data_IF_644557929098
#
_entry.id   IF_644557929098
#
_cell.length_a   1.000
_cell.length_b   1.000
_cell.length_c   1.000
_cell.angle_alpha   90.00
_cell.angle_beta   90.00
_cell.angle_gamma   90.00
#
_symmetry.space_group_name_H-M   'P 1'
#
loop_
_entity.id
_entity.type
_entity.pdbx_description
1 polymer ?
#
# COMPACT_ATOMS: atom_id res chain seq x y z
N UNK A 1 25.55 -10.93 -3.35
CA UNK A 1 25.20 -9.73 -2.66
C UNK A 1 24.49 -9.18 -3.63
N UNK A 2 23.33 -9.18 -3.54
CA UNK A 2 22.49 -7.96 -4.71
C UNK A 2 22.40 -6.68 -4.53
N UNK A 3 22.74 -6.32 -5.47
CA UNK A 3 23.23 -4.45 -5.90
C UNK A 3 22.35 -4.22 -6.83
N UNK A 4 22.10 -4.61 -7.42
CA UNK A 4 20.99 -3.82 -8.63
C UNK A 4 19.95 -5.09 -9.36
N UNK A 5 18.35 -4.35 -9.46
CA UNK A 5 17.46 -4.77 -10.21
C UNK A 5 17.34 -4.41 -11.34
N UNK A 6 17.57 -4.68 -12.87
CA UNK A 6 17.04 -4.33 -13.78
C UNK A 6 16.18 -3.87 -14.28
N UNK A 7 15.09 -4.32 -13.49
CA UNK A 7 13.37 -3.80 -13.96
C UNK A 7 13.10 -3.77 -12.34
N UNK A 8 11.86 -4.51 -12.29
CA UNK A 8 11.08 -4.12 -11.20
C UNK A 8 11.41 -5.52 -9.76
N UNK A 9 11.18 -5.05 -8.81
CA UNK A 9 10.90 -5.72 -7.56
C UNK A 9 9.72 -5.96 -7.23
N UNK A 10 9.52 -7.45 -7.68
CA UNK A 10 7.84 -7.79 -6.87
C UNK A 10 8.01 -9.09 -5.91
N UNK A 11 7.66 -8.95 -4.84
CA UNK A 11 7.16 -9.95 -3.73
C UNK A 11 5.86 -9.47 -2.96
N UNK A 12 5.11 -10.51 -3.53
CA UNK A 12 4.02 -10.38 -3.43
C UNK A 12 3.02 -12.12 -3.12
N UNK A 13 2.58 -12.30 -2.02
CA UNK A 13 1.77 -13.71 -1.30
C UNK A 13 2.22 -14.62 -0.61
N UNK A 14 3.41 -14.06 0.10
CA UNK A 14 4.58 -14.24 0.77
C UNK A 14 3.69 -14.55 2.49
N UNK A 15 3.06 -15.62 2.68
CA UNK A 15 2.38 -15.15 4.43
C UNK A 15 3.53 -15.55 5.44
N UNK A 16 4.37 -16.22 5.11
CA UNK A 16 5.48 -16.79 6.04
C UNK A 16 6.77 -15.97 6.27
N UNK A 17 6.73 -15.08 4.76
CA UNK A 17 7.72 -13.88 4.98
C UNK A 17 7.31 -12.60 6.25
N UNK A 18 8.14 -12.47 6.88
CA UNK A 18 7.70 -11.44 8.17
C UNK A 18 8.91 -9.96 8.03
N UNK A 19 10.11 -10.32 7.28
CA UNK A 19 11.06 -9.83 6.95
C UNK A 19 11.38 -9.09 5.64
N UNK A 20 11.82 -8.20 4.90
CA UNK A 20 12.15 -8.13 3.53
C UNK A 20 13.69 -7.18 3.61
N UNK A 21 14.86 -7.59 3.78
CA UNK A 21 15.93 -6.99 3.80
C UNK A 21 16.66 -6.80 2.79
N UNK A 22 17.31 -5.70 1.90
CA UNK A 22 18.14 -6.11 0.64
C UNK A 22 19.68 -4.91 1.82
N UNK A 23 20.26 -5.30 2.16
CA UNK A 23 21.30 -4.15 3.17
C UNK A 23 22.32 -3.83 1.67
N UNK A 24 22.32 -4.63 0.70
CA UNK A 24 23.22 -3.90 0.23
C UNK A 24 22.83 -3.49 -1.62
N UNK A 25 21.29 -3.47 -1.74
CA UNK A 25 20.81 -3.50 -3.00
C UNK A 25 20.84 -1.36 -2.94
N UNK A 26 20.99 -1.28 -4.17
CA UNK A 26 21.69 -0.05 -4.22
C UNK A 26 20.25 0.90 -5.86
N UNK A 27 20.43 0.20 -6.32
CA UNK A 27 19.17 0.45 -7.82
C UNK A 27 18.74 -0.49 -8.21
N UNK A 28 17.16 0.11 -8.43
CA UNK A 28 16.33 -0.83 -8.97
C UNK A 28 15.72 0.09 -10.37
N UNK A 29 16.15 -0.08 -11.28
CA UNK A 29 15.68 0.41 -12.55
C UNK A 29 14.44 1.20 -12.97
N UNK A 30 13.13 0.32 -12.35
CA UNK A 30 12.18 0.96 -12.16
C UNK A 30 11.56 0.52 -10.73
N UNK A 31 10.68 -0.19 -10.71
CA UNK A 31 9.84 0.09 -9.16
C UNK A 31 9.91 -0.99 -8.64
N UNK A 32 9.52 -1.24 -7.00
CA UNK A 32 9.40 -1.94 -5.87
C UNK A 32 7.98 -2.40 -5.95
N UNK A 33 7.70 -3.44 -5.74
CA UNK A 33 5.85 -3.56 -5.05
C UNK A 33 6.38 -4.80 -3.99
N UNK A 34 5.70 -4.40 -2.72
CA UNK A 34 5.57 -5.34 -1.50
C UNK A 34 4.41 -5.12 -1.27
N UNK A 35 3.67 -6.25 -1.57
CA UNK A 35 2.22 -7.01 -0.77
C UNK A 35 2.33 -8.28 -0.17
N UNK A 36 2.06 -8.26 1.58
CA UNK A 36 1.65 -9.34 1.97
C UNK A 36 1.69 -8.99 3.59
N UNK A 37 2.06 -9.86 4.14
CA UNK A 37 2.06 -9.97 5.87
C UNK A 37 3.30 -9.37 6.72
N UNK A 38 3.87 -8.78 6.15
CA UNK A 38 5.12 -8.18 6.54
C UNK A 38 5.37 -7.34 7.91
N UNK A 39 6.41 -7.20 8.76
CA UNK A 39 6.72 -6.42 9.54
C UNK A 39 7.47 -5.41 9.41
N UNK A 40 8.73 -5.76 8.55
CA UNK A 40 9.75 -5.13 8.28
C UNK A 40 10.38 -5.10 6.94
N UNK A 41 10.16 -3.88 6.07
CA UNK A 41 11.24 -3.79 5.27
C UNK A 41 12.47 -2.62 5.32
N UNK A 42 14.19 -3.06 5.18
CA UNK A 42 15.03 -2.52 5.29
C UNK A 42 15.61 -2.69 4.03
N UNK A 43 15.82 -1.10 3.93
CA UNK A 43 16.06 -0.89 2.49
C UNK A 43 17.35 0.14 2.61
N UNK A 44 18.51 0.06 3.61
CA UNK A 44 19.21 1.19 4.03
C UNK A 44 20.64 1.79 2.81
N UNK A 45 20.25 0.72 1.44
CA UNK A 45 21.28 1.44 0.15
C UNK A 45 20.88 2.13 -0.49
N UNK A 46 19.28 1.81 -0.84
CA UNK A 46 18.72 2.01 -1.58
C UNK A 46 19.29 3.24 -2.47
N UNK A 47 19.49 3.59 -3.31
CA UNK A 47 19.83 4.96 -3.89
C UNK A 47 18.87 5.29 -4.98
N UNK A 48 18.39 4.70 -5.65
CA UNK A 48 17.68 4.84 -7.01
C UNK A 48 16.89 3.62 -7.12
N UNK A 49 15.65 4.44 -7.41
CA UNK A 49 13.95 3.74 -7.58
C UNK A 49 12.99 4.71 -8.30
N UNK A 50 12.37 3.90 -9.10
CA UNK A 50 11.47 5.16 -10.19
C UNK A 50 10.31 5.23 -9.30
N UNK A 51 10.01 4.08 -8.19
CA UNK A 51 8.80 3.93 -7.53
C UNK A 51 8.68 3.02 -6.49
N UNK A 52 8.22 3.32 -5.25
CA UNK A 52 8.07 2.04 -4.33
C UNK A 52 6.65 2.39 -3.80
N UNK A 53 5.75 0.83 -3.78
CA UNK A 53 4.38 0.58 -2.95
C UNK A 53 4.70 -0.77 -2.12
N UNK A 54 4.60 0.04 -0.47
CA UNK A 54 4.56 -1.05 0.16
C UNK A 54 3.15 -1.11 0.75
N UNK A 55 2.24 -2.43 0.72
CA UNK A 55 1.15 -2.87 1.02
C UNK A 55 1.78 -4.21 2.28
N UNK A 56 1.21 -3.36 3.62
CA UNK A 56 1.62 -4.69 4.83
C UNK A 56 -0.22 -4.86 4.86
N UNK A 57 -0.37 -6.36 5.69
CA UNK A 57 -1.52 -6.74 6.67
C UNK A 57 -0.43 -6.81 8.15
N UNK A 58 0.26 -6.82 8.28
CA UNK A 58 1.25 -6.95 9.02
C UNK A 58 1.63 -5.73 10.47
N UNK A 59 2.29 -5.85 10.86
CA UNK A 59 2.96 -4.89 12.06
C UNK A 59 3.87 -3.87 11.56
N UNK A 60 3.20 -3.67 10.17
CA UNK A 60 4.67 -2.40 9.82
C UNK A 60 4.50 -1.10 10.53
N UNK A 61 5.32 -0.45 10.78
CA UNK A 61 5.59 0.69 10.84
C UNK A 61 5.73 1.70 9.58
N UNK A 62 4.88 1.78 8.66
CA UNK A 62 4.77 2.79 7.87
C UNK A 62 5.25 3.96 7.44
N UNK A 63 4.81 4.82 8.79
CA UNK A 63 5.49 6.20 8.54
C UNK A 63 6.87 5.76 9.04
N UNK A 64 7.12 5.54 10.36
CA UNK A 64 9.07 5.01 10.63
C UNK A 64 9.86 4.52 8.95
N UNK A 65 9.16 3.64 8.39
CA UNK A 65 9.47 3.49 7.29
C UNK A 65 9.90 4.53 6.63
N UNK A 66 8.57 5.40 6.07
CA UNK A 66 8.65 6.47 5.21
C UNK A 66 9.28 7.47 5.65
N UNK A 67 9.98 8.34 6.97
CA UNK A 67 10.57 8.72 7.54
C UNK A 67 12.40 8.31 7.38
N UNK A 68 12.37 7.09 7.40
CA UNK A 68 13.81 6.22 6.64
C UNK A 68 13.92 6.34 5.41
N UNK A 69 13.04 6.50 4.75
CA UNK A 69 13.01 6.73 2.87
C UNK A 69 13.02 8.33 2.69
N UNK A 70 13.26 9.07 3.44
CA UNK A 70 12.58 10.78 2.98
C UNK A 70 13.74 11.54 2.67
N UNK A 71 15.08 10.58 2.39
CA UNK A 71 16.13 11.17 1.70
C UNK A 71 16.12 10.48 0.29
N UNK A 72 15.12 9.49 -0.54
CA UNK A 72 15.14 9.05 -1.34
C UNK A 72 14.84 9.56 -2.47
N UNK A 73 15.55 10.40 -3.49
CA UNK A 73 15.01 10.89 -4.60
C UNK A 73 14.10 9.45 -5.47
N UNK A 74 13.21 9.98 -6.40
CA UNK A 74 12.23 9.33 -6.71
C UNK A 74 12.21 9.53 -8.35
N UNK A 75 12.58 8.52 -9.21
CA UNK A 75 12.89 9.13 -10.56
C UNK A 75 11.59 8.56 -11.45
N UNK A 76 10.15 8.68 -11.58
CA UNK A 76 9.00 8.11 -12.15
C UNK A 76 9.28 8.49 -13.56
N UNK A 77 8.52 7.79 -14.29
CA UNK A 77 8.54 8.08 -15.94
C UNK A 77 6.51 7.96 -16.26
N UNK A 78 6.90 8.39 -17.24
CA UNK A 78 5.40 8.89 -17.94
C UNK A 78 4.39 7.77 -18.04
N UNK A 79 4.48 6.75 -17.36
CA UNK A 79 4.07 5.17 -17.48
C UNK A 79 4.40 4.25 -16.49
N UNK A 80 4.73 4.67 -15.24
CA UNK A 80 4.59 4.34 -13.97
C UNK A 80 4.06 4.29 -13.56
N UNK A 81 3.02 2.99 -12.17
CA UNK A 81 2.05 3.30 -11.98
C UNK A 81 2.03 3.79 -10.50
N UNK A 82 2.77 4.65 -10.38
CA UNK A 82 2.98 4.51 -8.67
C UNK A 82 4.64 6.78 -8.92
N UNK A 83 3.96 7.50 -8.12
CA UNK A 83 4.79 7.95 -8.31
C UNK A 83 5.45 8.90 -6.64
N UNK A 84 6.29 8.13 -6.33
CA UNK A 84 7.38 8.46 -5.03
C UNK A 84 7.02 6.84 -4.22
N UNK A 85 6.81 7.06 -2.87
CA UNK A 85 6.97 5.94 -1.80
C UNK A 85 5.56 6.61 -1.13
N UNK A 86 4.20 5.37 -1.40
CA UNK A 86 3.31 4.78 -0.66
C UNK A 86 3.61 3.36 -0.01
N UNK A 87 3.24 3.62 1.31
CA UNK A 87 3.01 2.60 2.75
C UNK A 87 1.52 2.60 2.82
N UNK A 88 0.99 1.37 2.64
CA UNK A 88 -0.32 0.98 3.01
C UNK A 88 -0.35 0.02 4.40
N UNK A 89 -1.38 0.35 5.36
CA UNK A 89 -1.70 -0.35 5.96
C UNK A 89 -3.54 -0.35 6.27
N UNK A 90 -4.19 -1.14 7.64
CA UNK A 90 -5.23 -1.23 7.70
C UNK A 90 -5.58 -0.26 8.76
N UNK A 91 -4.64 0.06 9.57
CA UNK A 91 -5.08 1.30 10.18
C UNK A 91 -4.22 2.59 9.31
N UNK A 92 -5.29 3.61 9.42
CA UNK A 92 -5.15 4.91 8.41
C UNK A 92 -4.33 5.99 9.04
N UNK A 93 -3.69 5.81 10.53
CA UNK A 93 -3.12 6.65 11.14
C UNK A 93 -1.76 6.00 11.28
N UNK A 94 -1.56 4.50 10.10
CA UNK A 94 0.01 4.46 9.85
C UNK A 94 -0.01 4.75 8.27
N UNK A 95 -1.00 4.90 7.63
CA UNK A 95 -0.26 5.02 6.22
C UNK A 95 0.62 6.10 6.13
N UNK A 96 1.12 6.14 4.78
CA UNK A 96 2.05 7.11 4.49
C UNK A 96 2.29 7.19 2.73
N UNK A 97 2.52 8.78 2.49
CA UNK A 97 2.76 8.96 1.19
C UNK A 97 3.83 9.92 1.06
N UNK A 98 4.73 9.97 0.10
CA UNK A 98 5.83 10.84 0.04
C UNK A 98 5.69 12.09 -0.63
N UNK A 99 4.35 11.88 -1.21
CA UNK A 99 3.78 12.98 -2.07
C UNK A 99 2.80 14.35 -1.15
N UNK A 100 2.51 13.56 -0.12
CA UNK A 100 1.75 14.74 1.14
C UNK A 100 2.91 15.68 1.49
N UNK A 101 1.96 16.65 1.63
CA UNK A 101 2.25 18.10 2.36
C UNK A 101 3.33 18.03 3.73
N UNK A 102 2.29 17.03 4.58
CA UNK A 102 3.00 16.28 5.91
C UNK A 102 2.52 14.75 5.91
N UNK A 103 3.42 14.10 5.23
CA UNK A 103 3.26 12.93 5.31
C UNK A 103 3.86 11.89 6.64
N UNK A 104 3.38 12.91 7.98
CA UNK A 104 3.51 12.18 9.50
C UNK A 104 2.61 12.60 9.71
N UNK A 105 1.79 13.08 9.52
CA UNK A 105 0.15 13.55 9.80
C UNK A 105 -0.93 12.55 9.62
N UNK A 106 -1.79 11.99 10.15
CA UNK A 106 -2.92 11.17 9.91
C UNK A 106 -3.37 11.91 8.59
N UNK A 107 -2.93 10.82 7.23
CA UNK A 107 -3.37 11.63 6.01
C UNK A 107 -4.50 11.85 6.08
N UNK A 108 -4.87 13.26 5.09
CA UNK A 108 -6.02 13.70 4.46
C UNK A 108 -6.54 12.73 4.05
N UNK A 109 -8.22 12.28 4.03
CA UNK A 109 -8.96 11.70 3.51
C UNK A 109 -8.72 11.64 1.80
N UNK A 110 -7.98 10.74 1.12
CA UNK A 110 -8.02 10.55 -0.36
C UNK A 110 -9.60 11.17 -0.89
N UNK A 111 -9.45 12.78 -1.77
CA UNK A 111 -10.31 12.78 -2.31
C UNK A 111 -10.68 11.58 -3.49
N UNK A 112 -11.63 10.56 -3.10
CA UNK A 112 -12.16 9.52 -4.30
C UNK A 112 -12.30 10.53 -5.48
N UNK A 113 -11.49 10.07 -6.34
CA UNK A 113 -11.64 10.54 -7.82
C UNK A 113 -12.80 9.19 -8.28
N UNK A 114 -14.06 9.50 -7.76
CA UNK A 114 -14.87 8.69 -8.52
C UNK A 114 -14.86 8.79 -9.88
N UNK A 115 -14.07 7.62 -10.53
CA UNK A 115 -14.33 7.49 -11.92
C UNK A 115 -15.72 7.23 -12.59
N UNK A 116 -16.38 7.61 -12.98
CA UNK A 116 -17.55 7.54 -13.22
C UNK A 116 -18.93 6.85 -14.12
N UNK A 117 -17.72 5.53 -14.24
CA UNK A 117 -18.45 4.02 -14.54
C UNK A 117 -18.19 3.13 -13.75
N UNK A 118 -18.26 3.47 -12.11
CA UNK A 118 -18.63 2.37 -11.03
C UNK A 118 -19.52 3.05 -10.02
N UNK A 119 -20.19 4.15 -10.66
CA UNK A 119 -21.64 4.02 -9.64
C UNK A 119 -23.06 3.62 -9.40
N UNK A 120 -22.86 2.17 -10.31
CA UNK A 120 -24.40 1.55 -10.00
C UNK A 120 -24.50 0.38 -9.56
N UNK A 121 -23.33 -0.19 -8.74
CA UNK A 121 -23.13 -1.62 -8.18
C UNK A 121 -23.51 -1.49 -6.69
N UNK A 122 -24.21 -1.58 -6.23
CA UNK A 122 -24.36 -1.58 -4.47
C UNK A 122 -23.49 -2.18 -3.85
N UNK A 123 -23.26 -1.99 -3.02
CA UNK A 123 -22.33 -2.51 -1.89
C UNK A 123 -22.78 -3.77 -2.06
N UNK A 124 -21.77 -4.77 -1.42
CA UNK A 124 -21.94 -6.57 -0.72
C UNK A 124 -21.92 -5.89 0.42
N UNK A 125 -22.35 -6.74 1.40
CA UNK A 125 -22.86 -6.58 2.52
C UNK A 125 -21.99 -7.28 3.48
N UNK A 126 -21.17 -6.23 4.40
CA UNK A 126 -20.21 -7.34 5.34
C UNK A 126 -21.01 -7.55 6.49
N UNK A 127 -20.51 -8.92 6.64
CA UNK A 127 -21.60 -10.04 7.70
C UNK A 127 -20.50 -9.46 9.17
N UNK A 128 -22.06 -8.82 10.33
CA UNK A 128 -21.30 -8.84 11.23
C UNK A 128 -22.96 -9.62 12.08
N UNK A 129 -22.22 -10.03 13.02
CA UNK A 129 -23.18 -11.43 13.47
C UNK A 129 -24.32 -10.33 14.91
N UNK A 130 -25.48 -11.19 14.40
CA UNK A 130 -26.58 -12.01 15.57
C UNK A 130 -26.99 -10.52 16.67
N UNK A 131 -27.86 -10.73 16.63
CA UNK A 131 -28.86 -10.61 17.39
C UNK A 131 -30.67 -10.32 16.94
N UNK A 132 -31.58 -11.03 17.07
CA UNK A 132 -32.91 -10.53 17.26
C UNK A 132 -34.11 -10.52 16.65
N UNK A 133 -35.17 -11.87 16.77
CA UNK A 133 -36.26 -11.86 16.47
C UNK A 133 -37.28 -10.77 15.67
N UNK A 134 -38.07 -11.81 15.02
CA UNK A 134 -39.60 -11.73 14.50
C UNK A 134 -40.07 -10.69 13.27
N UNK A 135 -40.47 -11.42 11.98
CA UNK A 135 -41.63 -10.86 11.46
C UNK A 135 -41.72 -9.34 10.70
N UNK A 136 -42.38 -9.63 9.13
CA UNK A 136 -43.77 -10.29 8.82
C UNK A 136 -43.60 -9.64 7.16
N UNK A 137 -43.82 -10.26 6.42
CA UNK A 137 -44.49 -9.96 5.08
C UNK A 137 -44.32 -8.38 4.61
N UNK A 138 -44.33 -8.69 2.91
CA UNK A 138 -44.57 -9.93 1.75
C UNK A 138 -45.19 -8.68 0.80
N UNK A 139 -45.06 -9.44 -0.55
CA UNK A 139 -45.30 -8.36 -1.78
C UNK A 139 -44.93 -7.93 -2.86
N UNK A 140 -44.50 -7.52 -3.68
CA UNK A 140 -45.40 -8.66 -4.75
C UNK A 140 -44.39 -7.73 -6.26
N UNK A 141 -44.46 -9.63 -6.74
CA UNK A 141 -43.98 -9.31 -7.91
C UNK A 141 -44.57 -8.24 -9.14
N UNK A 142 -43.63 -8.15 -10.11
CA UNK A 142 -43.54 -8.76 -11.78
C UNK A 142 -42.33 -8.69 -12.21
#
# INVERSE_FOLDING_TARGET
KLHTIGVDLAIKGNPELKTIAFPALKNVTAGILIDGDFNEVSLPKLEHVAFLQVKSTGDLDCRALGKNLSSLVFHPRPHDEGDGFTCWTSDENNRYNSSDPEPSAPGPKPPYVLNPLYASLPPSPTQTAICGGAQKSDERKF
#
